data_IF_737362439148
#
_entry.id   IF_737362439148
#
_cell.length_a   1.000
_cell.length_b   1.000
_cell.length_c   1.000
_cell.angle_alpha   90.00
_cell.angle_beta   90.00
_cell.angle_gamma   90.00
#
_symmetry.space_group_name_H-M   'P 1'
#
loop_
_entity.id
_entity.type
_entity.pdbx_description
1 polymer ?
#
# COMPACT_ATOMS: atom_id res chain seq x y z
N UNK A 1 26.68 -1.94 8.21
CA UNK A 1 26.35 -0.74 8.27
C UNK A 1 25.33 -0.68 6.93
N UNK A 2 25.37 -1.30 6.11
CA UNK A 2 24.31 -1.05 4.78
C UNK A 2 23.36 -1.68 5.47
N UNK A 3 23.44 -3.06 5.74
CA UNK A 3 22.43 -3.65 5.89
C UNK A 3 21.04 -2.45 6.68
N UNK A 4 21.62 -2.01 7.77
CA UNK A 4 20.94 -1.32 8.39
C UNK A 4 20.44 -0.05 7.88
N UNK A 5 21.18 0.48 7.07
CA UNK A 5 20.41 2.13 5.82
C UNK A 5 19.51 1.29 5.39
N UNK A 6 19.61 0.03 4.66
CA UNK A 6 18.34 -0.45 4.07
C UNK A 6 17.27 -0.45 4.84
N UNK A 7 17.33 -0.73 6.30
CA UNK A 7 16.50 -1.83 6.68
C UNK A 7 15.65 0.00 7.33
N UNK A 8 16.55 0.77 8.10
CA UNK A 8 16.15 2.01 8.27
C UNK A 8 15.13 3.10 6.93
N UNK A 9 15.65 3.08 5.88
CA UNK A 9 14.72 3.23 4.62
C UNK A 9 13.44 2.93 4.40
N UNK A 10 13.28 1.36 4.99
CA UNK A 10 11.83 1.12 4.79
C UNK A 10 10.76 1.24 6.51
N UNK A 11 11.61 1.87 7.18
CA UNK A 11 11.33 1.60 8.57
C UNK A 11 9.57 2.50 8.39
N UNK A 12 9.39 3.71 7.52
CA UNK A 12 8.86 4.40 7.48
C UNK A 12 7.56 3.74 6.63
N UNK A 13 7.80 3.12 5.75
CA UNK A 13 6.67 2.12 5.55
C UNK A 13 5.93 0.99 5.95
N UNK A 14 7.32 0.41 6.82
CA UNK A 14 6.46 -0.42 8.04
C UNK A 14 5.64 0.34 8.79
N UNK A 15 6.07 1.25 9.31
CA UNK A 15 5.32 1.90 10.27
C UNK A 15 3.77 2.36 9.71
N UNK A 16 4.27 2.93 8.01
CA UNK A 16 2.52 2.69 7.97
C UNK A 16 1.98 1.88 7.36
N UNK A 17 2.26 0.76 7.23
CA UNK A 17 1.73 -0.62 7.34
C UNK A 17 1.01 -0.99 8.15
N UNK A 18 1.96 -0.58 9.20
CA UNK A 18 1.14 -1.34 11.12
C UNK A 18 -0.03 0.23 11.31
N UNK A 19 0.20 1.16 11.05
CA UNK A 19 -0.55 2.21 11.26
C UNK A 19 -1.92 2.20 10.40
N UNK A 20 -2.07 1.84 9.18
CA UNK A 20 -2.93 1.53 8.53
C UNK A 20 -3.94 0.13 9.23
N UNK A 21 -3.07 -0.73 9.53
CA UNK A 21 -4.25 -1.64 9.98
C UNK A 21 -4.80 -1.41 11.57
N UNK A 22 -3.21 -0.57 12.21
CA UNK A 22 -4.97 -0.17 13.19
C UNK A 22 -5.63 0.51 13.23
N UNK A 23 -5.46 1.38 12.19
CA UNK A 23 -6.77 2.57 11.46
C UNK A 23 -8.33 1.82 11.15
N UNK A 24 -7.59 0.76 10.78
CA UNK A 24 -8.56 -0.36 10.12
C UNK A 24 -9.25 -1.75 10.76
N UNK A 25 -9.04 -1.24 12.28
CA UNK A 25 -9.90 -1.84 13.11
C UNK A 25 -8.85 -3.14 13.62
N UNK A 26 -7.52 -2.60 13.29
CA UNK A 26 -6.99 -4.30 14.13
C UNK A 26 -6.69 -3.54 15.24
N UNK A 27 -6.39 -2.60 16.73
CA UNK A 27 -6.46 -2.35 17.57
C UNK A 27 -7.58 -2.56 18.24
N UNK A 28 -8.57 -3.41 17.70
CA UNK A 28 -9.93 -3.65 17.99
C UNK A 28 -10.35 -5.06 17.50
N UNK A 29 -9.30 -5.97 18.04
CA UNK A 29 -9.35 -7.56 17.64
C UNK A 29 -10.56 -8.01 18.69
N UNK A 30 -11.74 -8.48 18.02
CA UNK A 30 -12.88 -8.91 18.48
C UNK A 30 -12.57 -10.38 18.78
N UNK A 31 -12.10 -11.30 18.93
CA UNK A 31 -11.25 -13.07 18.80
C UNK A 31 -10.42 -12.40 20.49
N UNK A 32 -10.92 -13.78 21.37
CA UNK A 32 -10.38 -13.84 22.29
C UNK A 32 -9.55 -14.89 22.48
N UNK A 33 -8.17 -14.76 23.54
CA UNK A 33 -7.16 -15.06 23.46
C UNK A 33 -5.86 -15.79 22.11
N UNK A 34 -4.62 -15.66 22.20
CA UNK A 34 -3.45 -15.71 21.22
C UNK A 34 -3.68 -16.54 19.65
N UNK A 35 -4.17 -17.59 20.18
CA UNK A 35 -4.95 -18.30 18.60
C UNK A 35 -5.98 -17.47 17.92
N UNK A 36 -6.86 -16.77 18.37
CA UNK A 36 -7.76 -15.83 17.92
C UNK A 36 -7.39 -14.70 17.01
N UNK A 37 -6.24 -14.16 18.11
CA UNK A 37 -5.47 -12.79 17.98
C UNK A 37 -4.35 -13.29 16.68
N UNK A 38 -3.48 -14.20 16.40
CA UNK A 38 -3.07 -14.39 15.48
C UNK A 38 -3.46 -14.77 14.15
N UNK A 39 -5.06 -15.23 14.24
CA UNK A 39 -5.95 -15.41 13.08
C UNK A 39 -6.58 -14.65 12.37
N UNK A 40 -6.91 -12.86 13.39
CA UNK A 40 -7.60 -12.09 12.92
C UNK A 40 -6.23 -11.40 12.33
N UNK A 41 -5.08 -10.99 13.15
CA UNK A 41 -3.72 -10.42 12.69
C UNK A 41 -3.56 -10.98 11.30
N UNK A 42 -3.45 -12.03 10.75
CA UNK A 42 -3.19 -12.58 9.84
C UNK A 42 -4.13 -12.36 8.17
N UNK A 43 -5.80 -12.52 8.58
CA UNK A 43 -6.53 -11.86 7.76
C UNK A 43 -6.38 -10.28 7.79
N UNK A 44 -6.38 -8.92 8.48
CA UNK A 44 -5.97 -7.63 8.35
C UNK A 44 -4.39 -7.80 7.22
N UNK A 45 -3.70 -8.32 7.38
CA UNK A 45 -2.46 -7.87 6.89
C UNK A 45 -2.67 -8.94 5.41
N UNK A 46 -3.56 -9.62 5.32
CA UNK A 46 -4.07 -10.33 4.08
C UNK A 46 -4.99 -9.25 2.84
N UNK A 47 -5.89 -9.06 3.94
CA UNK A 47 -6.41 -7.94 3.56
C UNK A 47 -5.63 -6.50 3.08
N UNK A 48 -5.13 -6.06 3.41
CA UNK A 48 -4.24 -4.62 3.18
C UNK A 48 -3.27 -4.82 1.95
N UNK A 49 -2.89 -5.98 2.09
CA UNK A 49 -2.10 -6.88 0.54
C UNK A 49 -2.94 -6.74 -0.29
N UNK A 50 -4.18 -6.95 -0.57
CA UNK A 50 -5.19 -7.19 -1.28
C UNK A 50 -5.15 -5.22 -2.22
N UNK A 51 -5.35 -4.77 -0.94
CA UNK A 51 -6.01 -3.45 -0.70
C UNK A 51 -5.10 -2.33 -2.25
N UNK A 52 -3.53 -2.68 -1.32
CA UNK A 52 -1.94 -2.58 -1.99
C UNK A 52 -2.01 -2.40 -3.52
N UNK A 53 -2.33 -4.26 -3.69
CA UNK A 53 -2.17 -4.90 -5.02
C UNK A 53 -3.11 -3.30 -5.83
N UNK A 54 -4.36 -3.39 -5.49
CA UNK A 54 -5.25 -2.68 -6.19
C UNK A 54 -5.15 -1.34 -6.08
N UNK A 55 -4.24 -0.79 -5.74
CA UNK A 55 -3.94 0.48 -5.50
C UNK A 55 -2.85 0.52 -6.40
N UNK A 56 -1.55 -0.14 -6.47
CA UNK A 56 -0.61 -0.27 -7.86
C UNK A 56 -1.01 -0.30 -9.08
N UNK A 57 -2.01 -1.39 -9.44
CA UNK A 57 -2.99 -1.31 -10.44
C UNK A 57 -3.38 0.17 -11.67
N UNK A 58 -4.16 0.47 -10.26
CA UNK A 58 -4.86 1.53 -10.17
C UNK A 58 -3.71 3.16 -10.76
N UNK A 59 -2.73 3.20 -9.49
CA UNK A 59 -1.97 4.18 -10.24
C UNK A 59 -0.74 4.28 -11.71
N UNK A 60 -0.67 3.06 -12.00
CA UNK A 60 -0.27 2.47 -13.24
C UNK A 60 -1.35 2.92 -14.49
N UNK A 61 -2.61 2.63 -14.09
CA UNK A 61 -3.66 3.20 -14.83
C UNK A 61 -3.57 4.60 -15.11
N UNK A 62 -3.55 4.88 -14.03
CA UNK A 62 -3.59 6.83 -14.28
C UNK A 62 -2.41 7.28 -14.66
N UNK A 63 -1.20 6.71 -14.35
CA UNK A 63 0.18 7.08 -14.91
C UNK A 63 0.22 6.82 -16.70
N UNK A 64 -0.64 5.69 -17.28
CA UNK A 64 -1.02 5.30 -18.62
C UNK A 64 -1.90 6.75 -19.35
N UNK A 65 -2.73 6.98 -18.44
CA UNK A 65 -3.76 7.88 -18.83
C UNK A 65 -2.79 9.48 -19.12
N UNK A 66 -2.48 9.84 -17.96
CA UNK A 66 -2.05 10.87 -18.24
C UNK A 66 -0.54 11.19 -18.96
N UNK A 67 0.09 9.99 -19.61
CA UNK A 67 1.02 9.76 -20.62
C UNK A 67 0.18 9.86 -22.27
N UNK A 68 -0.58 9.56 -22.33
CA UNK A 68 -1.77 9.59 -23.57
C UNK A 68 -1.67 11.43 -23.70
N UNK A 69 -2.55 12.10 -22.92
CA UNK A 69 -2.95 13.12 -22.75
C UNK A 69 -1.76 14.04 -22.72
N UNK A 70 -0.88 13.92 -22.29
CA UNK A 70 0.45 14.67 -22.43
C UNK A 70 1.30 14.54 -24.11
N UNK A 71 0.38 12.88 -24.51
CA UNK A 71 1.11 12.89 -25.80
C UNK A 71 0.39 14.33 -26.72
N UNK A 72 -1.12 13.31 -26.73
CA UNK A 72 -2.34 14.20 -27.67
C UNK A 72 -2.17 15.67 -27.75
N UNK A 73 -1.51 16.47 -26.04
CA UNK A 73 -1.79 17.95 -26.05
C UNK A 73 -0.08 18.20 -26.74
N UNK A 74 1.05 17.50 -27.05
CA UNK A 74 2.36 17.57 -27.58
C UNK A 74 1.96 17.63 -28.96
N UNK A 75 0.96 16.80 -29.62
CA UNK A 75 0.43 16.87 -31.04
C UNK A 75 -0.12 17.69 -31.35
N UNK A 76 -1.13 18.58 -31.04
CA UNK A 76 -1.64 19.49 -31.22
C UNK A 76 -1.20 20.89 -31.37
N UNK A 77 -0.37 20.49 -30.40
CA UNK A 77 1.14 22.17 -30.57
C UNK A 77 1.87 22.36 -30.98
N UNK A 78 2.61 20.85 -31.73
CA UNK A 78 3.10 20.89 -33.25
C UNK A 78 2.68 20.81 -34.76
N UNK A 79 0.86 20.61 -34.69
CA UNK A 79 0.17 21.18 -35.86
C UNK A 79 -0.34 22.30 -35.70
#
# INVERSE_FOLDING_TARGET
>A
MEEFVKARRAHSAVESAINALQVHGLDKCPDHGMGGFKRYVALAIVARNIRRIGNILWQQDVERERKAIKRNLKHQQAA
#
